data_IF_125938646564
#
_entry.id   IF_125938646564
#
_cell.length_a   1.000
_cell.length_b   1.000
_cell.length_c   1.000
_cell.angle_alpha   90.00
_cell.angle_beta   90.00
_cell.angle_gamma   90.00
#
_symmetry.space_group_name_H-M   'P 1'
#
loop_
_entity.id
_entity.type
_entity.pdbx_description
1 polymer ?
#
# COMPACT_ATOMS: atom_id res chain seq x y z
N UNK A 1 37.07 -41.19 72.20
CA UNK A 1 37.11 -39.99 71.77
C UNK A 1 35.98 -40.29 70.13
N UNK A 2 34.95 -39.23 70.77
CA UNK A 2 33.58 -39.37 69.69
C UNK A 2 33.53 -38.68 68.25
N UNK A 3 33.60 -39.54 67.48
CA UNK A 3 33.32 -38.51 66.17
C UNK A 3 31.76 -39.01 65.43
N UNK A 4 31.10 -37.79 65.23
CA UNK A 4 29.58 -37.98 64.78
C UNK A 4 29.31 -38.47 63.64
N UNK A 5 28.90 -39.07 62.75
CA UNK A 5 28.18 -39.09 61.72
C UNK A 5 27.55 -38.39 61.04
N UNK A 6 28.03 -37.77 60.56
CA UNK A 6 27.11 -36.28 59.58
C UNK A 6 26.34 -36.88 57.75
N UNK A 7 25.21 -37.57 58.51
CA UNK A 7 24.06 -37.60 57.32
C UNK A 7 24.12 -36.82 55.97
N UNK A 8 23.98 -37.41 54.76
CA UNK A 8 24.15 -37.39 53.63
C UNK A 8 22.30 -37.02 53.29
N UNK A 9 22.27 -35.82 53.19
CA UNK A 9 20.56 -35.57 52.76
C UNK A 9 20.72 -35.55 51.40
N UNK A 10 19.65 -36.31 50.86
CA UNK A 10 19.69 -36.11 49.68
C UNK A 10 18.76 -35.31 48.78
N UNK A 11 19.47 -34.37 48.50
CA UNK A 11 18.00 -33.31 47.70
C UNK A 11 17.15 -33.86 46.50
N UNK A 12 16.18 -34.44 46.36
CA UNK A 12 15.36 -34.91 45.31
C UNK A 12 15.41 -33.72 45.13
N UNK A 13 15.63 -33.32 43.13
CA UNK A 13 15.53 -31.59 42.59
C UNK A 13 13.79 -32.69 41.55
N UNK A 14 12.68 -32.72 41.95
CA UNK A 14 11.64 -33.00 40.91
C UNK A 14 11.44 -31.76 40.06
N UNK A 15 11.92 -32.15 38.63
CA UNK A 15 12.09 -31.30 37.68
C UNK A 15 10.75 -31.55 36.95
N UNK A 16 9.66 -31.05 37.66
CA UNK A 16 8.31 -30.63 37.12
C UNK A 16 8.22 -29.64 35.64
N UNK A 17 7.81 -30.42 34.12
CA UNK A 17 8.25 -30.06 33.51
C UNK A 17 6.68 -29.47 32.96
N UNK A 18 6.47 -28.33 33.22
CA UNK A 18 4.64 -27.54 32.95
C UNK A 18 4.78 -27.73 31.21
N UNK A 19 3.67 -28.88 31.22
CA UNK A 19 3.39 -28.99 29.93
C UNK A 19 1.91 -28.39 29.13
N UNK A 20 2.49 -27.09 28.99
CA UNK A 20 1.53 -25.53 28.87
C UNK A 20 0.83 -25.99 27.07
N UNK A 21 -0.15 -25.99 27.15
CA UNK A 21 -0.60 -26.11 26.13
C UNK A 21 -0.44 -24.97 24.74
N UNK A 22 0.20 -25.73 23.60
CA UNK A 22 0.65 -24.60 22.79
C UNK A 22 -0.57 -24.60 22.44
N UNK A 23 -1.13 -22.67 22.48
CA UNK A 23 -2.19 -22.22 21.97
C UNK A 23 -1.44 -21.90 20.16
N UNK A 24 -2.80 -22.50 19.57
CA UNK A 24 -1.89 -22.41 17.93
C UNK A 24 -1.97 -21.14 17.78
N UNK A 25 -0.96 -20.31 16.93
CA UNK A 25 -1.08 -19.21 16.30
C UNK A 25 -2.65 -18.52 15.84
N UNK A 26 -3.04 -17.44 16.09
CA UNK A 26 -4.30 -17.11 15.65
C UNK A 26 -4.35 -17.11 14.21
N UNK A 27 -4.58 -17.71 12.88
CA UNK A 27 -4.17 -17.41 12.01
C UNK A 27 -5.50 -15.88 11.75
N UNK A 28 -4.75 -14.54 12.06
CA UNK A 28 -5.13 -13.48 11.61
C UNK A 28 -5.57 -13.58 10.09
N UNK A 29 -6.61 -13.84 9.99
CA UNK A 29 -7.26 -13.98 8.11
C UNK A 29 -7.17 -12.59 7.76
N UNK A 30 -5.20 -12.29 7.38
CA UNK A 30 -4.96 -11.39 6.57
C UNK A 30 -6.14 -10.96 5.44
N UNK A 31 -7.23 -10.52 5.27
CA UNK A 31 -7.54 -10.17 4.21
C UNK A 31 -6.46 -10.29 2.90
N UNK A 32 -6.11 -10.51 1.84
CA UNK A 32 -5.44 -9.96 1.00
C UNK A 32 -6.21 -8.99 0.17
N UNK A 33 -5.41 -8.07 0.30
CA UNK A 33 -5.87 -6.81 -0.90
C UNK A 33 -5.66 -7.19 -2.46
N UNK A 34 -6.65 -6.94 -3.04
CA UNK A 34 -6.37 -6.85 -4.18
C UNK A 34 -5.94 -5.20 -5.18
N UNK A 35 -4.58 -4.87 -5.48
CA UNK A 35 -4.85 -3.83 -5.86
C UNK A 35 -5.14 -3.23 -6.23
N UNK A 36 -5.16 -2.21 -6.81
CA UNK A 36 -5.70 -1.62 -8.50
C UNK A 36 -5.51 -0.04 -8.60
N UNK A 37 -4.97 -0.13 -9.16
CA UNK A 37 -4.55 1.24 -9.68
C UNK A 37 -5.38 1.92 -11.40
N UNK A 38 -5.34 3.54 -10.52
CA UNK A 38 -6.50 4.14 -11.42
C UNK A 38 -5.31 5.57 -11.56
N UNK A 39 -4.96 5.96 -12.87
CA UNK A 39 -3.82 6.56 -13.09
C UNK A 39 -4.49 8.12 -13.90
N UNK A 40 -5.25 9.19 -13.24
CA UNK A 40 -5.38 10.42 -14.07
C UNK A 40 -4.48 11.13 -14.62
N UNK A 41 -4.28 11.69 -15.98
CA UNK A 41 -3.57 12.38 -16.86
C UNK A 41 -4.30 13.78 -16.80
N UNK A 42 -3.95 14.85 -15.69
CA UNK A 42 -4.23 15.89 -15.82
C UNK A 42 -3.31 17.67 -16.00
N UNK A 43 -3.40 18.46 -15.55
CA UNK A 43 -2.89 19.81 -15.08
C UNK A 43 -3.86 20.80 -14.76
N UNK A 44 -3.58 21.48 -13.66
CA UNK A 44 -3.39 22.80 -13.97
C UNK A 44 -4.04 23.56 -14.73
N UNK A 45 -3.54 23.76 -16.06
CA UNK A 45 -4.11 24.18 -16.88
C UNK A 45 -4.89 23.92 -17.67
N UNK A 46 -5.46 22.52 -17.66
CA UNK A 46 -6.64 21.74 -18.43
C UNK A 46 -8.04 22.63 -17.81
N UNK A 47 -8.60 23.37 -18.14
CA UNK A 47 -10.26 23.77 -17.95
C UNK A 47 -11.10 22.46 -17.56
N UNK A 48 -10.90 21.94 -18.61
CA UNK A 48 -11.60 20.38 -18.00
C UNK A 48 -11.44 19.37 -17.30
N UNK A 49 -10.41 19.63 -16.68
CA UNK A 49 -9.75 18.51 -15.44
C UNK A 49 -10.62 18.54 -14.29
N UNK A 50 -10.65 19.48 -13.90
CA UNK A 50 -11.67 19.80 -12.55
C UNK A 50 -12.27 18.69 -11.88
N UNK A 51 -13.53 18.23 -12.96
CA UNK A 51 -14.58 17.56 -12.50
C UNK A 51 -13.30 15.85 -12.24
N UNK A 52 -13.01 15.70 -13.21
CA UNK A 52 -11.75 14.12 -12.94
C UNK A 52 -10.87 14.23 -11.64
N UNK A 53 -10.33 15.30 -11.40
CA UNK A 53 -9.69 15.80 -10.19
C UNK A 53 -10.69 15.14 -9.03
N UNK A 54 -11.31 15.73 -8.81
CA UNK A 54 -12.12 15.36 -8.08
C UNK A 54 -12.94 14.65 -7.76
N UNK A 55 -13.32 13.88 -8.99
CA UNK A 55 -13.38 12.29 -8.98
C UNK A 55 -12.17 11.34 -8.02
N UNK A 56 -11.43 11.56 -8.70
CA UNK A 56 -10.00 10.70 -8.17
C UNK A 56 -9.68 10.68 -7.15
N UNK A 57 -9.81 12.16 -5.92
CA UNK A 57 -9.47 12.41 -4.62
C UNK A 57 -11.16 11.74 -4.08
N UNK A 58 -12.23 11.82 -4.24
CA UNK A 58 -13.06 11.04 -3.69
C UNK A 58 -13.05 9.66 -3.96
N UNK A 59 -12.35 9.07 -5.25
CA UNK A 59 -11.98 7.47 -5.10
C UNK A 59 -11.02 7.08 -4.27
N UNK A 60 -9.97 7.92 -4.09
CA UNK A 60 -8.94 7.40 -3.16
C UNK A 60 -9.40 7.46 -1.92
N UNK A 61 -10.60 8.35 -1.04
CA UNK A 61 -11.09 7.92 0.18
C UNK A 61 -11.77 7.14 0.07
N UNK A 62 -12.74 7.08 -0.86
CA UNK A 62 -13.67 5.49 -1.07
C UNK A 62 -12.62 4.32 -0.29
N UNK A 63 -13.79 3.52 0.43
CA UNK A 63 -13.68 1.81 0.96
C UNK A 63 -14.11 1.23 -0.14
N UNK A 64 -13.53 0.79 -0.90
CA UNK A 64 -14.51 0.38 -1.97
C UNK A 64 -14.97 -1.32 -1.67
N UNK A 65 -15.36 -1.94 -2.34
CA UNK A 65 -16.30 -3.36 -1.73
C UNK A 65 -15.09 -4.25 -2.10
N UNK A 66 -15.71 -5.32 -1.23
CA UNK A 66 -14.73 -6.32 -1.06
C UNK A 66 -13.06 -6.42 -0.66
N UNK A 67 -11.95 -6.59 -1.25
CA UNK A 67 -10.77 -6.74 -0.58
C UNK A 67 -10.02 -5.96 -1.59
N UNK A 68 -10.32 -4.69 -2.08
CA UNK A 68 -9.84 -4.03 -3.38
C UNK A 68 -9.37 -2.89 -2.63
N UNK A 69 -8.24 -2.67 -2.97
CA UNK A 69 -6.75 -1.23 -2.68
C UNK A 69 -6.87 -0.64 -3.46
N UNK A 70 -7.53 0.45 -3.86
CA UNK A 70 -7.59 1.62 -4.89
C UNK A 70 -5.52 2.36 -4.54
N UNK A 71 -4.88 2.50 -5.58
CA UNK A 71 -4.09 2.93 -5.60
C UNK A 71 -4.13 4.13 -7.16
N UNK A 72 -4.53 5.60 -6.49
CA UNK A 72 -4.46 6.93 -7.37
C UNK A 72 -3.51 7.98 -7.60
N UNK A 73 -3.54 7.69 -8.83
CA UNK A 73 -2.19 8.62 -9.45
C UNK A 73 -2.85 9.76 -10.20
N UNK A 74 -1.74 10.58 -9.77
CA UNK A 74 -2.25 12.05 -10.37
C UNK A 74 -1.61 12.40 -11.35
N UNK A 75 -1.44 12.37 -12.54
CA UNK A 75 -0.15 12.31 -13.11
C UNK A 75 -0.67 13.75 -14.00
N UNK A 76 0.61 14.96 -13.47
CA UNK A 76 0.05 16.12 -14.21
C UNK A 76 1.06 16.22 -15.91
N UNK A 77 0.53 16.12 -16.91
CA UNK A 77 0.78 16.06 -18.06
C UNK A 77 1.43 17.88 -18.28
N UNK A 78 2.57 17.80 -19.25
CA UNK A 78 3.22 18.91 -19.72
C UNK A 78 2.49 20.29 -20.61
N UNK A 79 2.07 19.36 -21.31
CA UNK A 79 0.77 19.77 -22.71
C UNK A 79 0.27 20.98 -22.83
N UNK A 80 0.07 21.45 -21.76
CA UNK A 80 -0.81 22.74 -21.17
C UNK A 80 -0.30 23.87 -20.64
N UNK A 81 1.54 23.78 -20.82
CA UNK A 81 1.95 24.93 -19.80
C UNK A 81 2.65 26.07 -20.84
N UNK A 82 2.24 26.05 -22.42
CA UNK A 82 2.24 26.64 -23.07
C UNK A 82 1.05 27.68 -23.57
N UNK A 83 -0.30 27.51 -22.20
CA UNK A 83 -1.38 28.54 -22.74
C UNK A 83 -1.20 29.43 -21.71
N UNK A 84 -0.01 29.94 -20.80
CA UNK A 84 0.09 31.12 -19.83
C UNK A 84 -0.05 30.85 -18.75
N UNK A 85 -0.33 29.47 -18.39
CA UNK A 85 -0.11 28.69 -16.73
C UNK A 85 0.70 27.38 -17.35
N UNK A 86 1.87 27.52 -15.99
CA UNK A 86 2.77 26.27 -16.08
C UNK A 86 2.70 25.72 -14.90
N UNK A 87 1.98 24.52 -14.62
CA UNK A 87 1.59 23.16 -13.94
C UNK A 87 2.59 23.19 -13.31
N UNK A 88 3.15 23.81 -11.86
CA UNK A 88 4.81 23.04 -11.09
C UNK A 88 4.75 21.74 -10.85
N UNK A 89 3.64 20.93 -10.64
CA UNK A 89 3.55 19.52 -10.38
C UNK A 89 3.45 18.31 -11.66
N UNK A 90 3.64 19.17 -13.19
CA UNK A 90 3.70 18.77 -14.55
C UNK A 90 5.68 18.35 -14.66
N UNK A 91 5.23 17.10 -15.76
CA UNK A 91 6.66 16.73 -15.76
C UNK A 91 6.03 15.87 -17.56
N UNK A 92 7.24 16.29 -18.26
CA UNK A 92 7.36 15.66 -19.54
C UNK A 92 7.23 14.14 -19.37
N UNK A 93 7.81 13.55 -18.55
CA UNK A 93 7.75 12.35 -18.09
C UNK A 93 6.33 11.59 -18.09
N UNK A 94 5.26 12.11 -17.39
CA UNK A 94 4.04 12.44 -17.85
C UNK A 94 3.02 12.42 -18.73
N UNK A 95 3.64 13.24 -19.36
CA UNK A 95 3.18 13.38 -21.00
C UNK A 95 3.28 12.37 -21.92
N UNK A 96 4.76 11.74 -21.81
CA UNK A 96 5.62 10.43 -22.20
C UNK A 96 4.44 9.09 -22.20
N UNK A 97 4.49 8.94 -20.96
CA UNK A 97 3.75 7.72 -20.31
C UNK A 97 2.70 7.73 -20.80
N UNK A 98 1.47 8.64 -20.84
CA UNK A 98 0.39 8.73 -21.57
C UNK A 98 0.62 8.37 -23.40
N UNK A 99 1.31 9.17 -24.02
CA UNK A 99 1.54 8.60 -25.03
C UNK A 99 1.66 7.43 -25.68
N UNK A 100 2.50 6.87 -24.73
CA UNK A 100 2.69 5.20 -24.32
C UNK A 100 1.32 4.68 -24.30
N UNK A 101 0.64 4.97 -23.68
CA UNK A 101 -0.89 4.23 -23.07
C UNK A 101 -2.02 4.76 -24.67
N UNK A 102 -1.83 5.88 -25.20
CA UNK A 102 -2.52 5.91 -26.75
C UNK A 102 -2.02 5.11 -27.99
N UNK A 103 -0.51 4.58 -27.82
CA UNK A 103 -0.34 4.13 -28.67
C UNK A 103 -0.57 2.09 -27.73
N UNK A 104 -0.20 2.03 -27.09
CA UNK A 104 -1.33 0.31 -26.66
C UNK A 104 -2.42 0.51 -26.42
N UNK A 105 -3.65 1.24 -26.48
CA UNK A 105 -4.75 1.46 -26.36
C UNK A 105 -5.38 1.23 -27.68
N UNK A 106 -4.62 2.31 -28.74
CA UNK A 106 -4.95 2.61 -30.30
C UNK A 106 -5.86 3.94 -29.74
N UNK A 107 -5.98 4.33 -29.12
CA UNK A 107 -6.29 5.81 -29.36
C UNK A 107 -5.91 6.79 -30.49
N UNK A 108 -4.63 6.45 -30.81
CA UNK A 108 -3.78 7.31 -31.69
C UNK A 108 -3.30 8.69 -31.42
N UNK A 109 -4.09 9.20 -30.34
CA UNK A 109 -3.68 10.76 -29.35
C UNK A 109 -3.96 11.11 -28.38
N UNK A 110 -3.00 11.63 -27.35
CA UNK A 110 -3.59 11.81 -25.63
C UNK A 110 -4.83 12.88 -25.84
N UNK A 111 -4.81 13.59 -26.97
CA UNK A 111 -5.93 14.53 -27.35
C UNK A 111 -7.03 13.65 -28.67
#
# INVERSE_FOLDING_TARGET
MKHPLAGLTLVTVSLFAAMAPRRPPALSGETVRTPVVVELFTSEGCSSCPPADALLAQLAEERLAGNVELIALEEHVDYWNDLGWTDRFSSRDWTLRQYLYSGALGSGSPY
#
